data_IF_243044881251
#
_entry.id   IF_243044881251
#
_cell.length_a   1.000
_cell.length_b   1.000
_cell.length_c   1.000
_cell.angle_alpha   90.00
_cell.angle_beta   90.00
_cell.angle_gamma   90.00
#
_symmetry.space_group_name_H-M   'P 1'
#
loop_
_entity.id
_entity.type
_entity.pdbx_description
1 polymer ?
#
# COMPACT_ATOMS: atom_id res chain seq x y z
N UNK A 1 15.49 21.30 8.43
CA UNK A 1 14.34 19.63 8.13
C UNK A 1 13.79 19.65 7.12
N UNK A 2 14.24 18.56 6.26
CA UNK A 2 13.72 18.59 4.81
C UNK A 2 12.19 18.00 5.00
N UNK A 3 11.18 18.48 4.96
CA UNK A 3 10.40 18.00 4.98
C UNK A 3 10.01 17.65 3.70
N UNK A 4 9.65 16.00 3.75
CA UNK A 4 9.24 15.37 2.96
C UNK A 4 7.67 15.62 1.85
N UNK A 5 7.52 16.48 1.57
CA UNK A 5 6.16 16.72 1.14
C UNK A 5 5.58 15.57 -0.28
N UNK A 6 4.17 14.92 0.25
CA UNK A 6 4.32 14.09 -1.05
C UNK A 6 4.08 14.13 -2.18
N UNK A 7 4.37 15.45 -2.57
CA UNK A 7 4.00 16.36 -3.59
C UNK A 7 5.20 17.44 -4.12
N UNK A 8 6.50 17.10 -3.34
CA UNK A 8 7.63 17.74 -3.69
C UNK A 8 8.46 16.92 -4.72
N UNK A 9 8.91 17.40 -5.62
CA UNK A 9 10.20 17.19 -6.76
C UNK A 9 11.72 16.85 -6.26
N UNK A 10 12.09 16.60 -5.00
CA UNK A 10 13.44 16.69 -4.68
C UNK A 10 13.94 15.20 -5.23
N UNK A 11 15.68 15.31 -5.26
CA UNK A 11 15.88 14.00 -5.66
C UNK A 11 16.39 13.50 -4.22
N UNK A 12 15.73 12.08 -4.36
CA UNK A 12 15.53 11.66 -3.29
C UNK A 12 16.88 11.12 -2.78
N UNK A 13 17.30 11.46 -1.72
CA UNK A 13 18.92 10.17 -1.14
C UNK A 13 18.08 9.62 -0.58
N UNK A 14 17.85 8.21 -1.10
CA UNK A 14 17.23 6.81 -0.41
C UNK A 14 18.17 6.69 0.74
N UNK A 15 19.33 6.75 0.95
CA UNK A 15 20.28 6.53 2.33
C UNK A 15 19.97 7.51 3.15
N UNK A 16 19.66 8.37 2.79
CA UNK A 16 19.41 9.41 4.33
C UNK A 16 17.76 9.31 4.77
N UNK A 17 17.11 8.81 3.90
CA UNK A 17 14.77 8.44 4.25
C UNK A 17 15.99 6.92 4.94
N UNK A 18 16.46 5.92 4.89
CA UNK A 18 16.34 4.81 5.52
C UNK A 18 17.50 5.09 6.58
N UNK A 19 17.73 6.24 7.19
CA UNK A 19 18.74 6.48 8.36
C UNK A 19 17.36 7.33 9.19
N UNK A 20 16.89 8.26 8.37
CA UNK A 20 15.77 9.18 9.05
C UNK A 20 14.49 8.47 9.95
N UNK A 21 13.71 7.53 8.77
CA UNK A 21 12.96 6.27 8.81
C UNK A 21 13.33 5.26 9.93
N UNK A 22 14.41 5.09 9.52
CA UNK A 22 15.06 3.83 10.39
C UNK A 22 14.36 2.28 9.58
N UNK A 23 14.32 2.59 7.89
CA UNK A 23 14.03 1.97 7.20
C UNK A 23 15.47 1.05 7.24
N UNK A 24 15.26 -0.21 7.24
CA UNK A 24 16.47 -1.21 7.07
C UNK A 24 16.84 -1.65 5.56
N UNK A 25 17.91 -1.59 5.08
CA UNK A 25 17.69 -2.16 4.03
C UNK A 25 17.50 -3.41 3.40
N UNK A 26 17.27 -3.30 1.89
CA UNK A 26 16.37 -4.39 1.32
C UNK A 26 17.50 -5.34 1.59
N UNK A 27 18.86 -5.08 0.98
CA UNK A 27 19.60 -6.13 0.69
C UNK A 27 20.36 -7.02 1.70
N UNK A 28 19.58 -6.25 2.79
CA UNK A 28 19.96 -7.04 3.84
C UNK A 28 19.50 -8.29 4.43
N UNK A 29 18.02 -8.64 3.72
CA UNK A 29 17.47 -9.99 3.59
C UNK A 29 17.18 -10.69 2.08
N UNK A 30 17.97 -9.74 1.12
CA UNK A 30 17.88 -10.67 -0.87
C UNK A 30 18.07 -11.75 -0.73
N UNK A 31 19.12 -12.34 -0.13
CA UNK A 31 19.50 -13.68 -0.56
C UNK A 31 19.12 -14.74 0.46
N UNK A 32 17.99 -14.28 1.19
CA UNK A 32 16.93 -15.30 1.80
C UNK A 32 16.02 -15.56 1.25
N UNK A 33 15.78 -15.16 0.04
CA UNK A 33 14.48 -14.71 -1.03
C UNK A 33 14.66 -15.85 -1.69
N UNK A 34 13.85 -16.66 -1.66
CA UNK A 34 13.26 -17.84 -3.11
C UNK A 34 13.55 -17.20 -4.46
N UNK A 35 13.93 -17.26 -5.54
CA UNK A 35 13.67 -17.02 -6.66
C UNK A 35 12.98 -14.98 -6.73
N UNK A 36 14.54 -14.18 -5.87
CA UNK A 36 13.95 -12.69 -6.31
C UNK A 36 13.80 -11.99 -6.98
N UNK A 37 12.77 -11.19 -7.40
CA UNK A 37 12.55 -10.51 -8.53
C UNK A 37 13.59 -9.39 -9.01
N UNK A 38 13.50 -9.10 -10.26
CA UNK A 38 14.87 -8.22 -10.89
C UNK A 38 14.73 -7.15 -10.20
N UNK A 39 12.88 -6.48 -9.48
CA UNK A 39 13.10 -5.33 -8.72
C UNK A 39 13.76 -5.34 -7.54
N UNK A 40 13.89 -6.52 -6.68
CA UNK A 40 14.55 -6.64 -5.75
C UNK A 40 16.27 -6.61 -5.71
N UNK A 41 16.64 -7.63 -6.97
CA UNK A 41 17.85 -7.75 -7.06
C UNK A 41 18.71 -6.78 -7.97
N UNK A 42 18.10 -6.19 -8.59
CA UNK A 42 18.35 -4.24 -9.19
C UNK A 42 18.58 -2.78 -7.52
N UNK A 43 18.13 -3.66 -6.41
CA UNK A 43 17.72 -2.50 -5.87
C UNK A 43 16.85 -1.64 -6.08
N UNK A 44 16.12 -1.73 -6.77
CA UNK A 44 14.57 -0.63 -6.83
C UNK A 44 14.03 -0.74 -5.64
N UNK A 45 13.76 -2.09 -5.44
CA UNK A 45 12.89 -2.28 -3.85
C UNK A 45 14.69 -1.92 -2.81
N UNK A 46 14.62 -1.16 -2.46
CA UNK A 46 15.69 -0.12 -1.92
C UNK A 46 15.67 -0.81 -0.11
N UNK A 47 14.20 -0.38 0.33
CA UNK A 47 14.37 -0.56 1.90
C UNK A 47 13.12 -1.40 2.26
N UNK A 48 12.96 -1.96 3.30
CA UNK A 48 12.15 -2.57 4.15
C UNK A 48 11.71 -2.47 5.76
N UNK A 49 10.91 -3.23 6.20
CA UNK A 49 10.43 -3.21 7.92
C UNK A 49 9.36 -4.67 8.12
N UNK A 50 10.60 -5.13 8.85
CA UNK A 50 10.39 -6.49 8.99
C UNK A 50 9.89 -7.66 7.92
N UNK A 51 10.60 -7.68 6.63
CA UNK A 51 10.19 -8.72 5.09
C UNK A 51 11.41 -9.77 6.07
N UNK A 52 11.52 -10.16 6.99
CA UNK A 52 12.39 -11.42 7.56
C UNK A 52 11.00 -12.22 7.94
N UNK A 53 9.96 -11.84 8.31
CA UNK A 53 8.63 -12.55 8.46
C UNK A 53 7.62 -13.20 7.17
N UNK A 54 8.47 -12.21 6.03
CA UNK A 54 8.01 -13.18 5.02
C UNK A 54 8.76 -13.87 4.23
N UNK A 55 10.00 -13.69 4.31
CA UNK A 55 11.26 -14.72 3.97
C UNK A 55 10.89 -15.77 4.54
N UNK A 56 10.44 -15.68 6.06
CA UNK A 56 10.23 -17.22 6.73
C UNK A 56 8.91 -17.94 6.11
N UNK A 57 7.93 -16.76 5.83
CA UNK A 57 6.44 -17.76 5.09
C UNK A 57 6.96 -18.15 4.07
N UNK A 58 8.27 -17.44 2.85
CA UNK A 58 7.90 -18.47 1.32
C UNK A 58 9.21 -19.23 1.79
N UNK A 59 10.16 -19.38 2.85
CA UNK A 59 11.16 -20.48 3.00
C UNK A 59 10.63 -21.87 3.61
N UNK A 60 8.72 -21.66 4.26
CA UNK A 60 8.49 -22.58 4.96
C UNK A 60 7.31 -22.78 4.59
N UNK A 61 6.82 -22.07 2.73
CA UNK A 61 5.50 -22.38 2.34
C UNK A 61 4.34 -22.23 3.25
N UNK A 62 4.21 -21.27 4.60
CA UNK A 62 3.09 -20.61 5.24
C UNK A 62 2.33 -19.50 4.60
N UNK A 63 1.28 -19.48 4.77
CA UNK A 63 0.40 -18.40 4.11
C UNK A 63 0.92 -17.03 4.62
N UNK A 64 0.71 -16.28 3.85
CA UNK A 64 1.08 -15.02 3.83
C UNK A 64 0.26 -13.76 2.68
N UNK A 65 0.16 -12.52 3.27
CA UNK A 65 -0.92 -11.71 2.44
C UNK A 65 -0.21 -10.60 1.53
N UNK A 66 -0.47 -10.41 0.37
CA UNK A 66 -0.07 -8.96 0.02
C UNK A 66 -1.05 -8.01 -0.32
N UNK A 67 -1.09 -6.52 0.63
CA UNK A 67 -1.92 -5.52 0.55
C UNK A 67 -1.59 -4.74 -0.71
N UNK A 68 -2.49 -4.26 -1.19
CA UNK A 68 -2.21 -3.19 -1.97
C UNK A 68 -3.71 -2.14 -1.92
N UNK A 69 -3.51 -0.87 -2.28
CA UNK A 69 -4.62 0.50 -2.12
C UNK A 69 -4.44 0.57 -3.62
N UNK A 70 -5.77 0.80 -4.36
CA UNK A 70 -6.21 1.50 -5.64
C UNK A 70 -6.75 2.51 -5.26
N UNK A 71 -6.17 3.74 -5.43
CA UNK A 71 -6.78 5.36 -6.00
C UNK A 71 -7.59 5.57 -7.61
N UNK A 72 -8.69 5.66 -7.60
CA UNK A 72 -9.64 4.87 -8.85
C UNK A 72 -9.45 6.76 -9.11
N UNK A 73 -7.80 7.02 -10.03
CA UNK A 73 -8.34 8.24 -10.48
C UNK A 73 -7.12 8.89 -11.41
N UNK A 74 -7.54 9.10 -12.49
CA UNK A 74 -6.98 9.38 -13.88
C UNK A 74 -6.35 7.86 -14.47
N UNK A 75 -5.60 8.58 -15.60
CA UNK A 75 -4.83 7.21 -16.41
C UNK A 75 -3.83 6.42 -15.73
N UNK A 76 -3.66 5.07 -15.80
CA UNK A 76 -2.68 4.23 -15.29
C UNK A 76 -1.04 4.99 -16.55
N UNK A 77 -0.15 5.53 -15.75
CA UNK A 77 1.04 5.33 -16.26
C UNK A 77 2.15 3.97 -15.88
N UNK A 78 3.16 3.95 -16.52
CA UNK A 78 4.40 2.70 -16.11
C UNK A 78 4.69 2.94 -14.85
N UNK A 79 4.86 4.35 -14.36
CA UNK A 79 4.82 3.89 -12.51
C UNK A 79 4.09 3.25 -11.74
N UNK A 80 2.81 2.78 -12.02
CA UNK A 80 2.13 1.89 -11.70
C UNK A 80 2.27 0.28 -12.25
N UNK A 81 3.28 0.19 -13.28
CA UNK A 81 3.58 -1.54 -13.40
C UNK A 81 4.29 -1.75 -12.77
N UNK A 82 4.90 -0.96 -11.77
CA UNK A 82 5.89 -1.50 -11.04
C UNK A 82 5.37 -1.83 -9.51
N UNK A 83 4.07 -1.36 -9.50
CA UNK A 83 3.42 -2.31 -8.18
C UNK A 83 3.18 -3.54 -8.93
N UNK A 84 2.17 -3.51 -9.80
CA UNK A 84 2.14 -4.63 -10.42
C UNK A 84 2.87 -5.90 -10.85
N UNK A 85 3.91 -5.63 -10.87
CA UNK A 85 5.52 -5.87 -11.14
C UNK A 85 5.30 -6.83 -9.56
N UNK A 86 5.41 -6.15 -8.71
CA UNK A 86 5.90 -6.71 -7.30
C UNK A 86 4.29 -7.76 -7.21
N UNK A 87 3.41 -7.34 -7.64
CA UNK A 87 1.84 -7.91 -6.72
C UNK A 87 1.88 -9.07 -7.53
N UNK A 88 2.04 -9.67 -9.23
CA UNK A 88 2.51 -10.74 -9.97
C UNK A 88 3.92 -12.02 -9.10
N UNK A 89 4.56 -11.12 -8.67
CA UNK A 89 5.33 -11.76 -8.29
C UNK A 89 5.34 -12.64 -7.06
N UNK A 90 4.36 -12.13 -6.21
CA UNK A 90 4.08 -12.35 -4.79
C UNK A 90 3.12 -13.25 -5.08
N UNK A 91 2.06 -13.04 -5.80
CA UNK A 91 0.59 -14.13 -6.55
C UNK A 91 1.67 -15.05 -7.00
N UNK A 92 2.67 -15.64 -7.53
CA UNK A 92 3.29 -16.73 -7.78
C UNK A 92 3.90 -17.21 -7.07
N UNK A 93 4.18 -16.16 -6.10
CA UNK A 93 4.71 -17.28 -4.45
C UNK A 93 3.77 -17.71 -3.81
N UNK A 94 2.50 -17.65 -3.99
CA UNK A 94 1.42 -18.11 -2.80
C UNK A 94 0.62 -17.04 -1.91
N UNK A 95 1.15 -15.97 -1.98
CA UNK A 95 0.69 -14.96 -1.54
C UNK A 95 -1.04 -14.64 -2.06
N UNK A 96 -2.04 -14.61 -0.88
CA UNK A 96 -3.22 -13.88 -1.03
C UNK A 96 -3.21 -12.48 -1.12
N UNK A 97 -3.51 -12.33 -2.95
CA UNK A 97 -3.01 -10.88 -3.09
C UNK A 97 -4.73 -9.99 -2.79
N UNK A 98 -4.59 -9.11 -1.63
CA UNK A 98 -5.72 -8.26 -1.61
C UNK A 98 -5.56 -7.03 -2.12
N UNK A 99 -6.70 -6.47 -2.81
CA UNK A 99 -6.42 -5.01 -3.73
C UNK A 99 -7.71 -4.32 -3.06
N UNK A 100 -7.87 -3.14 -2.13
CA UNK A 100 -8.50 -2.32 -2.24
C UNK A 100 -9.12 -1.50 -3.13
N UNK A 101 -10.04 -1.16 -4.08
CA UNK A 101 -10.47 0.31 -4.52
C UNK A 101 -10.75 1.13 -3.06
N UNK A 102 -9.70 2.45 -3.20
CA UNK A 102 -10.23 3.33 -2.30
C UNK A 102 -11.35 4.27 -2.82
N UNK A 103 -12.39 3.96 -3.33
CA UNK A 103 -13.52 4.38 -3.35
C UNK A 103 -14.26 5.71 -2.40
N UNK A 104 -14.15 5.80 -1.44
CA UNK A 104 -14.70 6.45 0.16
C UNK A 104 -13.46 7.28 -0.24
N UNK A 105 -11.94 7.44 -0.39
CA UNK A 105 -11.09 8.15 -0.52
C UNK A 105 -11.13 9.39 -1.41
N UNK A 106 -11.79 8.67 -2.61
CA UNK A 106 -11.86 8.66 -4.04
C UNK A 106 -13.36 10.30 -3.85
N UNK A 107 -14.23 9.76 -3.08
CA UNK A 107 -15.25 10.28 -2.95
C UNK A 107 -14.80 11.85 -2.05
N UNK A 108 -14.26 11.46 -0.83
CA UNK A 108 -14.06 12.11 0.46
C UNK A 108 -12.53 13.72 -0.08
N UNK A 109 -11.53 12.91 -0.62
CA UNK A 109 -10.57 13.78 -0.95
C UNK A 109 -10.69 14.16 -2.62
N UNK A 110 -11.50 14.36 -3.17
CA UNK A 110 -11.24 14.41 -4.72
C UNK A 110 -13.02 14.97 -5.50
N UNK A 111 -14.17 14.15 -4.10
CA UNK A 111 -15.32 14.37 -5.32
C UNK A 111 -15.44 13.53 -6.60
N UNK A 112 -14.64 12.26 -6.58
CA UNK A 112 -15.11 11.28 -7.33
C UNK A 112 -16.41 10.53 -6.80
N UNK A 113 -17.15 10.13 -8.10
CA UNK A 113 -18.19 9.77 -7.27
C UNK A 113 -17.94 8.00 -6.94
N UNK A 114 -18.43 7.13 -6.78
CA UNK A 114 -18.19 5.95 -6.32
C UNK A 114 -18.73 5.15 -7.47
N UNK A 115 -19.95 5.52 -8.63
CA UNK A 115 -19.99 4.83 -9.36
C UNK A 115 -18.75 5.16 -10.50
N UNK A 116 -18.59 6.35 -10.55
CA UNK A 116 -17.28 6.75 -11.54
C UNK A 116 -15.62 6.22 -11.21
N UNK A 117 -15.65 6.10 -9.67
CA UNK A 117 -14.81 4.97 -9.13
C UNK A 117 -14.13 4.14 -9.47
N UNK A 118 -15.98 3.00 -9.16
CA UNK A 118 -15.22 1.53 -10.13
C UNK A 118 -15.11 1.24 -11.44
N UNK A 119 -16.26 2.51 -12.25
CA UNK A 119 -15.61 2.66 -13.87
C UNK A 119 -14.22 2.37 -14.18
N UNK A 120 -13.60 3.66 -13.51
CA UNK A 120 -12.47 3.50 -13.46
C UNK A 120 -11.10 2.89 -13.05
N UNK A 121 -11.64 2.10 -11.79
CA UNK A 121 -11.30 1.05 -11.03
C UNK A 121 -11.31 0.00 -12.23
N UNK A 122 -12.53 -0.42 -12.48
CA UNK A 122 -12.39 -1.57 -13.57
C UNK A 122 -11.55 -1.35 -15.13
N UNK A 123 -12.26 0.00 -15.42
CA UNK A 123 -11.80 -0.11 -17.05
C UNK A 123 -10.26 0.74 -17.70
N UNK A 124 -9.81 1.03 -16.37
CA UNK A 124 -8.60 1.78 -17.02
C UNK A 124 -7.52 0.88 -15.77
N UNK A 125 -7.45 0.39 -14.42
CA UNK A 125 -6.86 -0.35 -13.82
C UNK A 125 -6.56 -1.62 -14.19
N UNK A 126 -7.82 -1.91 -13.59
CA UNK A 126 -7.93 -3.71 -13.43
C UNK A 126 -7.98 -4.51 -15.18
N UNK A 127 -8.27 -3.84 -15.52
CA UNK A 127 -7.76 -4.12 -17.34
C UNK A 127 -6.36 -4.21 -17.85
N UNK A 128 -6.19 -2.65 -17.14
CA UNK A 128 -4.63 -3.17 -17.26
C UNK A 128 -3.53 -3.86 -16.69
N UNK A 129 -3.91 -3.92 -15.35
CA UNK A 129 -3.36 -5.00 -14.56
C UNK A 129 -3.29 -5.97 -15.45
N UNK A 130 -4.52 -7.00 -15.83
CA UNK A 130 -4.83 -7.87 -16.42
C UNK A 130 -4.02 -8.17 -17.84
N UNK A 131 -4.15 -6.70 -18.37
CA UNK A 131 -3.59 -7.06 -19.70
C UNK A 131 -1.42 -7.11 -19.15
N UNK A 132 -1.08 -6.60 -18.14
CA UNK A 132 0.57 -6.85 -17.68
C UNK A 132 0.79 -8.52 -16.68
N UNK A 133 -0.07 -8.96 -16.75
CA UNK A 133 -0.39 -10.52 -16.71
C UNK A 133 -0.98 -10.65 -14.84
N UNK A 134 -1.30 -9.90 -14.35
CA UNK A 134 -1.96 -10.23 -12.61
C UNK A 134 -2.84 -10.99 -13.29
N UNK A 135 -3.31 -12.22 -12.39
CA UNK A 135 -4.14 -13.16 -12.62
C UNK A 135 -5.46 -12.65 -11.83
N UNK A 136 -6.36 -12.57 -11.89
CA UNK A 136 -7.36 -12.10 -11.24
C UNK A 136 -8.81 -13.09 -11.00
N UNK A 137 -8.15 -14.26 -12.07
CA UNK A 137 -9.30 -15.28 -12.14
C UNK A 137 -8.71 -16.39 -10.67
N UNK A 138 -7.68 -16.27 -9.77
CA UNK A 138 -7.76 -17.15 -8.79
C UNK A 138 -7.72 -16.83 -7.83
N UNK A 139 -8.14 -18.13 -6.86
CA UNK A 139 -8.74 -18.12 -5.66
C UNK A 139 -7.91 -17.21 -4.73
N UNK A 140 -6.76 -16.64 -4.63
CA UNK A 140 -5.67 -16.31 -4.13
C UNK A 140 -5.87 -14.67 -4.43
N UNK A 141 -6.69 -14.05 -5.34
CA UNK A 141 -7.41 -13.09 -5.58
C UNK A 141 -8.28 -12.31 -4.68
N UNK A 142 -8.01 -11.10 -4.16
CA UNK A 142 -9.48 -10.40 -3.30
C UNK A 142 -9.61 -9.21 -3.73
N UNK A 143 -10.45 -8.66 -4.66
CA UNK A 143 -10.58 -7.72 -5.16
C UNK A 143 -12.14 -6.94 -4.30
N UNK A 144 -11.93 -5.30 -3.88
CA UNK A 144 -13.10 -4.64 -3.13
C UNK A 144 -13.23 -3.61 -3.16
N UNK A 145 -14.45 -2.77 -3.35
CA UNK A 145 -14.76 -1.26 -2.73
C UNK A 145 -14.78 -1.21 -1.51
N UNK A 146 -14.04 -0.23 -1.13
CA UNK A 146 -13.88 0.16 0.17
C UNK A 146 -15.75 0.36 1.12
N UNK A 147 -16.32 1.38 -0.16
CA UNK A 147 -17.84 1.35 0.46
C UNK A 147 -18.73 -0.14 0.74
N UNK A 148 -17.91 -1.30 -0.37
CA UNK A 148 -19.02 -2.15 -0.07
C UNK A 148 -18.48 -3.38 1.01
N UNK A 149 -17.08 -2.92 1.43
CA UNK A 149 -16.35 -3.86 2.18
C UNK A 149 -17.04 -3.86 3.89
N UNK A 150 -17.94 -4.66 4.21
CA UNK A 150 -18.48 -4.13 6.03
C UNK A 150 -17.19 -4.47 6.77
N UNK A 151 -16.40 -5.22 6.14
CA UNK A 151 -15.09 -5.39 7.27
C UNK A 151 -14.41 -4.32 7.55
N UNK A 152 -13.78 -3.79 6.60
CA UNK A 152 -13.10 -2.87 6.54
C UNK A 152 -13.73 -2.08 7.18
N UNK A 153 -15.14 -1.66 6.94
CA UNK A 153 -15.65 -0.27 7.41
C UNK A 153 -16.04 -0.53 9.09
N UNK A 154 -16.04 -1.76 9.33
CA UNK A 154 -16.71 -1.91 10.75
C UNK A 154 -14.53 -2.00 11.28
N UNK A 155 -14.13 -2.53 11.03
CA UNK A 155 -12.43 -2.61 11.39
C UNK A 155 -12.04 -1.45 11.81
N UNK A 156 -12.28 -0.78 10.70
CA UNK A 156 -11.90 0.84 10.33
C UNK A 156 -12.78 2.16 11.90
N UNK A 157 -13.66 1.94 11.80
CA UNK A 157 -14.21 2.53 13.11
C UNK A 157 -13.90 2.08 14.51
N UNK A 158 -13.59 0.70 14.35
CA UNK A 158 -12.82 0.01 16.24
C UNK A 158 -12.01 0.95 15.72
N UNK A 159 -10.55 0.83 15.29
CA UNK A 159 -9.46 1.46 14.94
C UNK A 159 -9.20 3.00 15.23
N UNK A 160 -10.84 3.37 14.74
CA UNK A 160 -10.64 5.01 15.21
C UNK A 160 -10.89 5.38 16.90
N UNK A 161 -11.17 4.21 17.61
CA UNK A 161 -10.91 4.48 19.37
C UNK A 161 -9.49 4.51 19.62
N UNK A 162 -8.87 4.37 18.49
CA UNK A 162 -7.32 4.34 19.30
C UNK A 162 -6.48 5.58 18.90
N UNK A 163 -7.20 6.52 17.58
CA UNK A 163 -6.22 7.46 17.22
C UNK A 163 -6.92 8.98 17.55
N UNK A 164 -5.78 9.55 17.64
CA UNK A 164 -6.65 11.14 17.85
C UNK A 164 -6.41 11.88 16.76
N UNK A 165 -7.06 12.85 16.72
CA UNK A 165 -6.88 13.94 15.75
C UNK A 165 -5.99 14.72 15.45
N UNK A 166 -4.92 15.24 16.46
CA UNK A 166 -3.58 15.34 16.71
C UNK A 166 -2.58 14.64 16.08
N UNK A 167 -2.89 13.00 15.42
CA UNK A 167 -1.66 12.39 15.20
C UNK A 167 -2.27 12.21 13.79
N UNK A 168 -3.31 12.23 13.85
CA UNK A 168 -4.25 12.81 12.20
C UNK A 168 -3.55 13.79 11.75
N UNK A 169 -3.67 14.97 12.47
CA UNK A 169 -2.87 16.39 11.46
C UNK A 169 -1.26 16.18 11.47
N UNK A 170 -0.69 15.09 12.47
CA UNK A 170 0.77 15.22 12.16
C UNK A 170 0.95 14.99 10.92
N UNK A 171 0.38 13.39 10.69
CA UNK A 171 1.02 11.96 9.66
C UNK A 171 0.26 13.06 8.46
N UNK A 172 -0.90 13.37 7.87
CA UNK A 172 -1.60 13.95 7.40
C UNK A 172 -1.62 15.21 6.43
N UNK A 173 -1.06 16.20 7.41
CA UNK A 173 -1.20 17.70 7.33
C UNK A 173 -2.92 18.41 7.48
N UNK A 174 -3.97 17.33 7.88
CA UNK A 174 -5.25 17.84 8.19
C UNK A 174 -4.90 19.28 9.54
N UNK A 175 -6.41 19.54 8.67
CA UNK A 175 -6.58 21.12 9.37
C UNK A 175 -8.29 21.22 9.63
N UNK A 176 -8.48 22.22 10.37
CA UNK A 176 -9.99 22.59 10.55
C UNK A 176 -10.48 22.51 9.21
N UNK A 177 -10.33 22.58 8.32
CA UNK A 177 -11.05 22.79 7.04
C UNK A 177 -11.34 21.50 6.29
N UNK A 178 -10.40 20.68 6.67
CA UNK A 178 -10.64 19.27 6.44
C UNK A 178 -12.08 18.50 6.68
N UNK A 179 -12.54 18.34 5.77
CA UNK A 179 -13.84 17.43 6.28
C UNK A 179 -13.95 15.86 6.95
N UNK A 180 -14.48 15.66 7.21
CA UNK A 180 -14.57 14.57 8.48
C UNK A 180 -14.39 13.20 7.76
N UNK A 181 -15.14 12.86 6.70
CA UNK A 181 -15.11 11.73 5.76
C UNK A 181 -13.65 11.56 5.14
N UNK A 182 -13.16 12.51 4.85
CA UNK A 182 -11.48 12.88 4.23
C UNK A 182 -10.56 12.61 5.74
N UNK A 183 -10.73 12.76 7.21
CA UNK A 183 -10.04 12.68 7.94
C UNK A 183 -10.25 11.01 8.43
N UNK A 184 -11.76 10.47 8.13
CA UNK A 184 -11.73 9.06 8.26
C UNK A 184 -10.73 8.28 7.36
N UNK A 185 -10.74 8.60 6.33
CA UNK A 185 -10.16 7.52 5.21
C UNK A 185 -8.48 6.75 5.61
N UNK A 186 -7.70 7.29 6.37
CA UNK A 186 -6.85 6.66 6.77
C UNK A 186 -7.03 5.82 7.78
N UNK A 187 -8.07 5.47 8.38
CA UNK A 187 -8.69 4.42 9.37
C UNK A 187 -8.76 3.42 8.31
N UNK A 188 -9.57 3.86 7.63
CA UNK A 188 -10.17 2.74 6.06
C UNK A 188 -8.61 2.15 5.31
N UNK A 189 -7.88 2.81 5.46
CA UNK A 189 -5.95 2.52 5.27
C UNK A 189 -6.02 1.46 5.87
N UNK A 190 -5.83 1.92 7.15
CA UNK A 190 -5.00 0.86 7.98
C UNK A 190 -5.93 -0.23 8.31
N UNK A 191 -7.44 -0.31 8.42
CA UNK A 191 -8.58 -1.32 8.38
C UNK A 191 -7.88 -2.08 7.12
N UNK A 192 -7.73 -1.83 5.74
CA UNK A 192 -7.63 -2.51 4.86
C UNK A 192 -5.95 -3.20 4.88
N UNK A 193 -5.54 -2.52 5.25
CA UNK A 193 -3.92 -3.55 5.90
C UNK A 193 -3.92 -4.46 6.94
N UNK A 194 -5.08 -4.34 7.37
CA UNK A 194 -4.93 -5.58 8.87
C UNK A 194 -6.36 -6.85 8.37
N UNK A 195 -7.21 -5.78 7.39
CA UNK A 195 -8.07 -6.87 6.69
C UNK A 195 -7.95 -8.27 6.27
N UNK A 196 -6.40 -8.62 5.71
CA UNK A 196 -5.95 -9.65 5.41
C UNK A 196 -5.99 -10.97 6.50
N UNK A 197 -5.52 -10.25 7.81
CA UNK A 197 -5.49 -11.07 9.11
C UNK A 197 -6.46 -11.49 9.93
N UNK A 198 -8.08 -10.99 9.94
CA UNK A 198 -8.98 -11.44 10.39
C UNK A 198 -9.58 -13.02 10.07
N UNK A 199 -9.29 -13.59 11.57
CA UNK A 199 -9.59 -15.17 11.82
C UNK A 199 -10.46 -15.55 9.76
N UNK A 200 -11.60 -15.00 10.00
CA UNK A 200 -12.38 -15.49 8.13
C UNK A 200 -11.44 -14.83 7.36
N UNK A 201 -10.52 -14.68 6.88
CA UNK A 201 -10.07 -14.77 6.19
C UNK A 201 -8.78 -15.51 6.03
N UNK A 202 -8.58 -16.31 7.25
CA UNK A 202 -7.45 -17.22 7.33
C UNK A 202 -6.40 -16.68 7.74
N UNK A 203 -6.59 -16.00 8.85
CA UNK A 203 -5.63 -15.21 9.71
C UNK A 203 -5.11 -15.67 10.95
N UNK A 204 -4.98 -14.99 11.87
CA UNK A 204 -3.63 -14.04 11.41
C UNK A 204 -2.84 -14.54 10.70
N UNK A 205 -2.05 -13.67 9.53
CA UNK A 205 -0.71 -14.26 8.73
C UNK A 205 0.01 -13.12 8.15
N UNK A 206 1.29 -12.90 8.49
CA UNK A 206 1.97 -11.99 7.80
C UNK A 206 1.48 -10.96 6.98
N UNK A 207 1.36 -9.78 6.51
CA UNK A 207 0.58 -8.99 5.67
C UNK A 207 1.98 -8.55 5.03
N UNK A 208 2.38 -8.19 3.97
CA UNK A 208 3.47 -7.30 2.73
C UNK A 208 2.56 -6.14 2.43
N UNK A 209 3.15 -4.62 2.41
CA UNK A 209 2.74 -3.54 1.98
C UNK A 209 3.68 -2.78 0.76
N UNK A 210 4.06 -3.54 -0.15
CA UNK A 210 4.58 -2.92 -1.16
C UNK A 210 4.44 -1.23 -1.44
N UNK A 211 5.27 -0.03 -1.09
CA UNK A 211 5.03 1.33 -0.96
C UNK A 211 5.79 2.50 -1.20
N UNK A 212 5.95 3.32 -1.39
CA UNK A 212 6.93 4.50 -1.80
C UNK A 212 7.19 4.61 -0.56
N UNK A 213 8.64 5.26 -0.46
CA UNK A 213 8.89 5.93 0.72
C UNK A 213 7.92 6.83 1.76
N UNK A 214 7.24 7.62 1.08
CA UNK A 214 6.54 9.01 1.04
C UNK A 214 5.08 8.20 2.06
N UNK A 215 4.81 7.11 1.68
CA UNK A 215 4.04 6.15 2.94
C UNK A 215 4.52 5.64 3.71
N UNK A 216 5.50 5.64 4.41
CA UNK A 216 6.04 5.15 5.71
C UNK A 216 5.38 5.42 6.94
N UNK A 217 5.13 7.06 6.94
CA UNK A 217 4.16 7.71 7.88
C UNK A 217 2.94 7.00 8.30
N UNK A 218 2.46 6.46 7.45
CA UNK A 218 1.03 5.80 7.54
C UNK A 218 1.06 4.37 7.69
N UNK A 219 2.03 3.48 7.24
CA UNK A 219 2.78 2.36 7.81
C UNK A 219 2.92 2.11 8.97
N UNK A 220 3.75 3.72 9.51
CA UNK A 220 3.99 3.18 11.10
C UNK A 220 2.92 3.27 12.05
N UNK A 221 1.72 4.53 11.61
CA UNK A 221 0.47 4.30 12.44
C UNK A 221 0.05 3.00 11.92
N UNK A 222 -0.15 2.36 11.06
CA UNK A 222 -0.66 0.90 11.07
C UNK A 222 -0.31 0.13 11.95
N UNK A 223 1.22 -0.04 11.99
CA UNK A 223 1.68 -1.08 12.79
C UNK A 223 1.59 -0.88 14.51
N UNK A 224 1.67 0.37 14.94
CA UNK A 224 1.30 0.99 16.14
C UNK A 224 -0.32 0.77 16.07
N UNK A 225 -0.94 0.88 15.52
CA UNK A 225 -2.49 0.08 15.75
C UNK A 225 -2.90 -1.59 16.08
N UNK A 226 -1.79 -1.83 14.75
CA UNK A 226 -1.67 -3.61 14.55
C UNK A 226 -1.52 -4.00 16.24
N UNK A 227 -0.32 -3.56 16.80
CA UNK A 227 0.23 -3.51 18.14
C UNK A 227 -1.01 -3.34 19.55
N UNK A 228 -1.34 -2.33 19.11
CA UNK A 228 -2.92 -2.42 19.76
C UNK A 228 -3.88 -3.05 20.17
N UNK A 229 -4.11 -3.73 19.03
CA UNK A 229 -5.42 -4.78 18.96
C UNK A 229 -4.89 -5.90 18.78
N UNK A 230 -3.58 -6.48 19.07
CA UNK A 230 -3.04 -7.76 19.11
C UNK A 230 -3.65 -8.72 20.15
N UNK A 231 -3.97 -8.15 21.04
CA UNK A 231 -4.88 -8.53 22.40
C UNK A 231 -6.05 -9.25 21.70
N UNK A 232 -6.75 -8.47 21.72
CA UNK A 232 -8.14 -8.47 20.66
C UNK A 232 -8.41 -9.70 19.49
N UNK A 233 -7.56 -9.25 18.62
CA UNK A 233 -6.93 -9.65 17.22
C UNK A 233 -6.39 -10.60 16.61
N UNK A 234 -5.28 -10.50 17.61
CA UNK A 234 -3.93 -11.56 16.90
C UNK A 234 -2.75 -10.67 16.00
N UNK A 235 -3.60 -9.31 15.56
CA UNK A 235 -3.10 -8.58 14.53
C UNK A 235 -1.12 -8.97 14.81
N UNK A 236 -0.55 -9.10 13.71
CA UNK A 236 1.10 -8.98 13.41
C UNK A 236 1.01 -7.43 12.90
N UNK A 237 2.11 -7.01 13.36
CA UNK A 237 2.37 -5.72 12.35
C UNK A 237 3.05 -5.61 10.79
N UNK A 238 2.32 -5.38 9.84
CA UNK A 238 2.78 -5.06 8.77
C UNK A 238 3.76 -5.06 8.24
N UNK A 239 4.98 -6.10 7.70
CA UNK A 239 5.84 -5.55 6.97
C UNK A 239 5.44 -4.83 5.34
N UNK A 240 6.87 -4.09 5.55
CA UNK A 240 6.63 -3.27 3.92
C UNK A 240 8.09 -3.60 3.23
N UNK A 241 7.76 -3.15 2.03
CA UNK A 241 8.82 -2.90 0.75
C UNK A 241 8.73 -1.46 0.56
N UNK A 242 9.48 -0.59 0.49
CA UNK A 242 10.06 0.65 0.03
C UNK A 242 10.61 0.09 -1.79
N UNK A 243 9.77 1.15 -2.38
CA UNK A 243 10.47 1.49 -4.04
C UNK A 243 10.69 2.59 -4.23
N UNK A 244 12.26 2.43 -4.94
CA UNK A 244 12.29 4.14 -5.74
C UNK A 244 11.21 4.63 -6.64
N UNK A 245 10.60 5.93 -6.60
CA UNK A 245 10.54 6.02 -7.73
C UNK A 245 10.60 6.24 -8.90
N UNK A 246 9.87 5.77 -10.11
CA UNK A 246 10.56 6.08 -11.80
C UNK A 246 10.15 7.41 -11.63
N UNK A 247 11.32 8.29 -12.04
CA UNK A 247 11.51 9.97 -12.61
C UNK A 247 10.94 9.45 -13.73
N UNK A 248 9.83 10.54 -14.05
CA UNK A 248 9.12 11.43 -15.27
C UNK A 248 9.70 11.62 -15.94
N UNK A 249 9.17 11.94 -17.52
CA UNK A 249 9.82 11.96 -18.47
C UNK A 249 10.88 13.42 -18.25
N UNK A 250 10.05 14.51 -17.65
CA UNK A 250 10.65 15.88 -17.13
C UNK A 250 11.74 16.08 -16.42
N UNK A 251 12.31 14.91 -15.63
CA UNK A 251 12.91 14.56 -14.34
C UNK A 251 11.91 14.44 -12.57
N UNK A 252 10.68 15.08 -13.19
CA UNK A 252 9.90 15.32 -11.59
C UNK A 252 9.20 13.88 -11.56
N UNK A 253 8.54 13.47 -10.39
CA UNK A 253 7.13 12.33 -10.80
C UNK A 253 6.52 12.22 -11.59
N UNK A 254 6.25 11.29 -12.33
CA UNK A 254 4.64 10.22 -12.81
C UNK A 254 3.44 11.42 -12.62
N UNK A 255 2.51 11.51 -13.37
CA UNK A 255 1.67 12.09 -12.68
C UNK A 255 0.45 12.43 -13.89
N UNK A 256 -0.85 11.58 -13.46
CA UNK A 256 -1.92 11.53 -14.46
C UNK A 256 -2.46 13.22 -14.86
N UNK A 257 -2.42 13.79 -13.80
CA UNK A 257 -3.11 15.10 -13.80
C UNK A 257 -1.54 16.29 -14.68
N UNK A 258 -0.27 15.65 -14.86
CA UNK A 258 0.40 16.10 -15.95
C UNK A 258 1.29 15.27 -16.85
N UNK A 259 0.21 15.12 -17.85
CA UNK A 259 0.26 14.26 -19.03
C UNK A 259 1.53 14.17 -19.63
N UNK A 260 2.57 15.01 -19.77
CA UNK A 260 3.69 15.03 -20.18
C UNK A 260 4.66 14.64 -19.63
N UNK A 261 4.42 14.06 -18.26
CA UNK A 261 5.83 13.73 -17.46
C UNK A 261 5.74 12.28 -17.32
N UNK A 262 4.39 11.70 -18.13
CA UNK A 262 4.33 10.11 -17.88
C UNK A 262 4.10 9.62 -19.42
N UNK A 263 4.18 7.93 -19.26
CA UNK A 263 3.79 7.28 -20.37
C UNK A 263 2.91 6.49 -19.57
N UNK A 264 1.69 6.06 -20.28
CA UNK A 264 0.41 5.53 -20.22
C UNK A 264 0.24 4.10 -20.95
#
# INVERSE_FOLDING_TARGET
MDMIDPWGSTIIDYEKLTEQFGIRAFKDVINEIPDASKLMTRGIIFGQRDYSRITDALNNNKNFATMTGMMPSGRMHIGHKMVVDQLKWYQRKGSDIYMSIADMEAYAARGISKSESRELALVEYIENYIALGLDVTKENFHLYLQSENDDVKNLAYLIGKKVTFSQMRSIYGFDNSTNIAHIYTPLLQVADILHPQLEKNGGPKPVIVPVGPDQDPHIRLTRDLAAKFNEEYGFIEPSATFHRFMTGLTGEKMSSSKPKTAIY
#
